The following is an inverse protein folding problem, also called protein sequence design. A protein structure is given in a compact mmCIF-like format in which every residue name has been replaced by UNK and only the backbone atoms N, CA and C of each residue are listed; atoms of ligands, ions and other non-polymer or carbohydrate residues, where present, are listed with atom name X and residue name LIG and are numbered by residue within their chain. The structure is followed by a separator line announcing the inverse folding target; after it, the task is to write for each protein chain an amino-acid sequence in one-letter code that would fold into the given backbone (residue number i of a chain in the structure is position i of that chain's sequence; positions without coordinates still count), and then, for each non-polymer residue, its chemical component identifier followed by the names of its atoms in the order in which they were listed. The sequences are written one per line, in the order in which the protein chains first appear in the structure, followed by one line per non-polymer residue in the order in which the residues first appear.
data_IF_641592022377
#
_entry.id   IF_641592022377
#
_cell.length_a   1.000
_cell.length_b   1.000
_cell.length_c   1.000
_cell.angle_alpha   90.00
_cell.angle_beta   90.00
_cell.angle_gamma   90.00
#
_symmetry.space_group_name_H-M   'P 1'
#
loop_
_entity.id
_entity.type
_entity.pdbx_description
1 polymer ?
#
# COMPACT_ATOMS: atom_id res chain seq x y z
N UNK A 1 2.25 9.24 14.96
CA UNK A 1 1.81 8.37 13.84
C UNK A 1 3.36 9.32 12.79
N UNK A 2 3.84 8.62 12.32
CA UNK A 2 4.90 8.77 11.38
C UNK A 2 4.25 8.05 9.60
N UNK A 3 4.47 9.11 8.70
CA UNK A 3 3.67 8.67 7.34
C UNK A 3 5.09 8.55 6.24
N UNK A 4 5.40 7.50 5.81
CA UNK A 4 6.26 7.11 4.65
C UNK A 4 5.82 7.15 3.02
N UNK A 5 5.91 8.42 2.82
CA UNK A 5 5.06 7.87 1.35
C UNK A 5 6.50 7.63 0.04
N UNK A 6 6.14 6.51 -0.37
CA UNK A 6 7.13 6.26 -1.52
C UNK A 6 6.38 5.82 -2.56
N UNK A 7 7.47 5.99 -3.54
CA UNK A 7 6.63 5.95 -4.80
C UNK A 7 8.23 5.89 -5.64
N UNK A 8 8.19 4.72 -6.64
CA UNK A 8 8.85 5.03 -7.68
C UNK A 8 9.05 5.71 -8.92
N UNK A 9 7.83 6.40 -9.04
CA UNK A 9 8.13 7.79 -9.72
C UNK A 9 8.42 9.32 -9.08
N UNK A 10 9.45 9.16 -9.87
CA UNK A 10 9.95 10.58 -9.30
C UNK A 10 9.28 11.86 -9.42
N UNK A 11 8.33 12.07 -10.55
CA UNK A 11 7.44 12.90 -11.08
C UNK A 11 6.52 13.11 -9.26
N UNK A 12 6.21 12.46 -9.14
CA UNK A 12 4.96 12.06 -7.69
C UNK A 12 6.19 12.33 -6.62
N UNK A 13 7.43 11.47 -6.50
CA UNK A 13 8.00 12.25 -5.20
C UNK A 13 8.02 13.78 -5.02
N UNK A 14 8.91 14.24 -6.25
CA UNK A 14 9.30 15.53 -6.26
C UNK A 14 7.99 16.41 -6.38
N UNK A 15 6.64 16.05 -6.93
CA UNK A 15 5.24 16.81 -5.97
C UNK A 15 4.96 16.71 -5.26
N UNK A 16 5.25 15.73 -4.00
CA UNK A 16 5.16 15.39 -2.67
C UNK A 16 6.03 15.56 -1.76
N UNK A 17 7.21 16.15 -2.15
CA UNK A 17 8.41 16.60 -1.48
C UNK A 17 8.10 18.47 -1.59
N UNK A 18 7.52 18.88 -2.46
CA UNK A 18 6.71 20.33 -2.34
C UNK A 18 5.77 20.23 -1.48
N UNK A 19 4.75 19.69 -2.05
CA UNK A 19 3.14 19.50 -1.25
C UNK A 19 3.59 19.52 0.71
N UNK A 20 4.56 18.36 1.14
CA UNK A 20 5.06 17.91 2.53
C UNK A 20 5.86 18.70 3.19
N UNK A 21 6.54 19.81 1.79
CA UNK A 21 7.74 20.34 2.87
C UNK A 21 7.99 20.47 4.39
N UNK A 22 6.51 21.46 4.81
CA UNK A 22 6.76 22.05 6.23
C UNK A 22 5.95 20.81 7.24
N UNK A 23 5.92 19.75 6.67
CA UNK A 23 5.12 18.53 7.52
C UNK A 23 5.81 17.32 8.38
N UNK A 24 6.54 17.34 9.55
CA UNK A 24 7.61 17.23 10.08
C UNK A 24 7.16 15.38 10.29
N UNK A 25 5.99 15.54 10.13
CA UNK A 25 5.32 13.89 10.40
C UNK A 25 5.60 13.11 9.16
N UNK A 26 6.29 13.66 8.38
CA UNK A 26 5.74 12.79 6.63
C UNK A 26 7.31 13.02 6.40
N UNK A 27 7.82 11.43 5.84
CA UNK A 27 9.12 11.05 4.86
C UNK A 27 8.75 10.91 3.72
N UNK A 28 9.21 11.45 2.47
CA UNK A 28 9.38 11.08 1.25
C UNK A 28 10.31 10.46 0.95
N UNK A 29 10.41 9.23 -0.04
CA UNK A 29 11.12 8.33 -0.69
C UNK A 29 11.12 7.98 -1.95
N UNK A 30 11.80 8.37 -3.12
CA UNK A 30 12.10 7.53 -4.03
C UNK A 30 12.54 6.22 -4.26
N UNK A 31 11.39 5.00 -4.34
CA UNK A 31 12.36 3.33 -4.30
C UNK A 31 10.64 2.72 -4.05
N UNK A 32 11.41 1.48 -3.03
CA UNK A 32 10.49 0.98 -3.49
C UNK A 32 9.65 0.39 -1.64
N UNK A 33 8.79 0.27 -1.43
CA UNK A 33 7.92 0.81 -0.19
C UNK A 33 8.55 -0.46 0.58
N UNK A 34 9.23 -1.56 0.35
CA UNK A 34 9.95 -2.61 0.75
C UNK A 34 10.91 -2.47 1.47
N UNK A 35 12.09 -1.13 0.62
CA UNK A 35 13.17 -0.49 0.93
C UNK A 35 13.48 -0.15 2.32
N UNK A 36 12.09 0.26 3.15
CA UNK A 36 11.84 1.52 4.58
C UNK A 36 11.17 0.66 5.03
N UNK A 37 11.77 0.27 6.42
CA UNK A 37 11.03 0.07 7.38
C UNK A 37 9.59 0.71 8.14
N UNK A 38 8.54 -0.05 8.42
CA UNK A 38 7.41 0.25 8.99
C UNK A 38 6.64 -0.39 9.52
N UNK A 39 5.68 -0.19 10.64
CA UNK A 39 5.33 -1.00 11.26
C UNK A 39 3.82 -1.07 10.70
N UNK A 40 3.31 -1.29 9.42
CA UNK A 40 1.75 -0.93 8.78
C UNK A 40 2.70 -0.55 6.94
N UNK A 41 1.80 -1.28 6.09
CA UNK A 41 2.07 -1.12 4.94
C UNK A 41 0.47 -0.28 4.53
N UNK A 42 0.40 0.16 3.39
CA UNK A 42 -0.95 0.38 2.86
C UNK A 42 -0.91 -0.23 1.42
N UNK A 43 -2.20 -0.73 1.05
CA UNK A 43 -2.10 -1.62 -0.43
C UNK A 43 -3.48 -0.85 -0.91
N UNK A 44 -3.00 -0.04 -1.96
CA UNK A 44 -4.14 0.87 -2.97
C UNK A 44 -4.79 -0.67 -3.50
N UNK A 45 -6.11 -2.00 -3.30
CA UNK A 45 -6.40 -2.46 -3.60
C UNK A 45 -7.65 -2.38 -4.13
N UNK A 46 -8.41 -3.39 -5.03
CA UNK A 46 -9.74 -3.03 -4.82
C UNK A 46 -10.82 -3.68 -3.95
N UNK A 47 -11.91 -3.35 -4.49
CA UNK A 47 -13.21 -3.52 -3.31
C UNK A 47 -13.31 -5.31 -3.60
N UNK A 48 -13.05 -6.18 -4.27
CA UNK A 48 -12.73 -7.67 -4.52
C UNK A 48 -11.83 -7.96 -3.57
N UNK A 49 -10.42 -7.09 -3.15
CA UNK A 49 -9.45 -7.84 -2.67
C UNK A 49 -8.45 -8.81 -3.09
N UNK A 50 -8.82 -8.73 -4.70
CA UNK A 50 -7.61 -8.91 -5.76
C UNK A 50 -6.45 -8.37 -5.54
N UNK A 51 -5.11 -9.13 -5.44
CA UNK A 51 -3.49 -8.63 -5.28
C UNK A 51 -2.89 -9.01 -6.09
N UNK A 52 -3.10 -9.10 -7.59
CA UNK A 52 -2.27 -9.66 -8.76
C UNK A 52 -1.97 -8.25 -9.75
N UNK A 53 -2.12 -7.21 -9.48
CA UNK A 53 -1.86 -6.22 -10.18
C UNK A 53 -0.83 -5.25 -9.69
N UNK A 54 0.07 -4.56 -10.01
CA UNK A 54 0.75 -3.12 -9.49
C UNK A 54 1.34 -3.34 -8.16
N UNK A 55 1.14 -2.59 -7.41
CA UNK A 55 1.83 -2.35 -5.89
C UNK A 55 1.17 -3.50 -5.65
N UNK A 56 -0.06 -4.46 -5.39
CA UNK A 56 -0.76 -4.95 -4.54
C UNK A 56 -0.12 -6.59 -5.02
N UNK A 57 0.24 -6.58 -6.15
CA UNK A 57 1.28 -7.75 -6.70
C UNK A 57 2.50 -8.39 -6.09
N UNK A 58 3.27 -6.94 -6.28
CA UNK A 58 4.41 -6.91 -5.33
C UNK A 58 4.65 -6.87 -3.74
N UNK A 59 2.93 -6.81 -3.02
CA UNK A 59 3.01 -6.72 -2.10
C UNK A 59 2.76 -8.41 -1.44
N UNK A 60 1.94 -9.15 -2.35
CA UNK A 60 1.64 -10.82 -2.40
C UNK A 60 2.84 -11.63 -2.89
N UNK A 61 3.87 -10.82 -3.79
CA UNK A 61 5.02 -11.33 -3.90
C UNK A 61 6.50 -11.39 -3.04
N UNK A 62 6.34 -10.56 -2.19
CA UNK A 62 7.17 -10.22 -0.92
C UNK A 62 6.63 -10.79 0.40
N UNK A 63 5.51 -10.48 0.65
CA UNK A 63 4.69 -10.94 1.77
C UNK A 63 3.78 -12.63 1.94
N UNK A 64 3.45 -12.90 0.65
CA UNK A 64 2.99 -14.15 -0.08
C UNK A 64 1.67 -13.98 -0.37
N UNK A 65 1.86 -15.21 -1.45
CA UNK A 65 -0.14 -15.19 -1.48
C UNK A 65 -1.06 -15.40 -0.96
N UNK A 66 -1.01 -15.82 0.37
CA UNK A 66 -2.34 -15.92 1.52
C UNK A 66 -2.61 -14.71 1.73
N UNK A 67 -2.79 -13.41 2.14
CA UNK A 67 -2.63 -12.77 1.75
C UNK A 67 -3.74 -11.69 1.27
N UNK A 68 -4.07 -12.14 0.06
CA UNK A 68 -4.93 -12.35 -0.83
C UNK A 68 -6.84 -12.98 -0.52
N UNK A 69 -6.24 -14.25 0.03
CA UNK A 69 -7.29 -15.16 0.34
C UNK A 69 -7.88 -15.10 1.84
N UNK A 70 -7.04 -14.32 2.86
CA UNK A 70 -7.11 -13.48 4.26
C UNK A 70 -7.84 -12.83 3.73
N UNK A 71 -7.65 -11.88 2.81
CA UNK A 71 -8.63 -10.40 2.65
C UNK A 71 -9.52 -10.22 2.02
N UNK A 72 -10.07 -11.60 1.40
CA UNK A 72 -11.36 -12.05 0.88
C UNK A 72 -12.13 -12.51 1.87
N UNK A 73 -11.62 -13.53 2.69
CA UNK A 73 -12.21 -14.05 3.46
C UNK A 73 -12.95 -13.00 4.42
N UNK A 74 -12.14 -11.96 4.82
CA UNK A 74 -12.38 -10.61 5.74
C UNK A 74 -13.80 -10.14 5.08
N UNK A 75 -13.25 -9.95 3.90
CA UNK A 75 -14.49 -9.09 2.90
C UNK A 75 -16.03 -9.86 3.19
N UNK A 76 -15.69 -10.94 3.08
CA UNK A 76 -17.18 -11.64 2.86
C UNK A 76 -17.81 -11.70 4.49
N UNK A 77 -17.05 -12.09 5.41
CA UNK A 77 -17.65 -12.24 6.61
C UNK A 77 -17.94 -10.47 6.88
N UNK A 78 -17.46 -9.60 7.05
CA UNK A 78 -17.55 -8.38 7.33
C UNK A 78 -18.41 -7.44 6.63
N UNK A 79 -18.32 -7.77 5.43
CA UNK A 79 -19.48 -6.92 4.47
C UNK A 79 -20.38 -7.99 3.69
N UNK A 80 -21.24 -8.89 4.47
CA UNK A 80 -21.94 -9.95 3.67
C UNK A 80 -22.07 -10.42 3.14
N UNK A 81 -20.77 -10.32 1.89
CA UNK A 81 -20.67 -11.32 0.73
C UNK A 81 -21.14 -10.72 -0.39
N UNK A 82 -21.40 -8.90 0.09
CA UNK A 82 -21.58 -7.84 -1.43
C UNK A 82 -20.74 -7.95 -2.40
N UNK A 83 -19.70 -8.43 -2.18
CA UNK A 83 -18.08 -8.34 -3.09
C UNK A 83 -17.61 -9.72 -3.48
N UNK A 84 -18.34 -10.64 -3.05
CA UNK A 84 -18.69 -11.99 -3.87
C UNK A 84 -19.63 -12.84 -3.40
#
# INVERSE_FOLDING_TARGET
MHLQLIDTNQDVVTAWEQVFADVPQVSIHCGSIFDYPADALVSPANSFGYMNGGLDFAISKHLGWHLEKDLQRLIREKHYGELL
#
